data_IF_763093098722
#
_entry.id   IF_763093098722
#
_cell.length_a   1.000
_cell.length_b   1.000
_cell.length_c   1.000
_cell.angle_alpha   90.00
_cell.angle_beta   90.00
_cell.angle_gamma   90.00
#
_symmetry.space_group_name_H-M   'P 1'
#
loop_
_entity.id
_entity.type
_entity.pdbx_description
1 polymer ?
#
# COMPACT_ATOMS: atom_id res chain seq x y z
N UNK A 1 8.05 12.01 -5.81
CA UNK A 1 6.75 11.12 -5.41
C UNK A 1 7.20 10.27 -4.23
N UNK A 2 6.13 9.70 -2.98
CA UNK A 2 6.36 8.93 -2.02
C UNK A 2 5.63 8.06 -1.67
N UNK A 3 5.68 7.02 -1.22
CA UNK A 3 5.02 5.75 -0.97
C UNK A 3 4.10 6.10 0.17
N UNK A 4 2.61 5.92 0.32
CA UNK A 4 1.55 6.05 1.07
C UNK A 4 1.67 5.24 2.44
N UNK A 5 2.08 3.98 1.74
CA UNK A 5 1.83 2.88 3.08
C UNK A 5 0.80 2.18 2.51
N UNK A 6 0.36 1.11 3.45
CA UNK A 6 0.80 0.28 4.29
C UNK A 6 2.09 -0.15 4.47
N UNK A 7 3.05 0.13 5.12
CA UNK A 7 4.84 -0.27 5.39
C UNK A 7 5.27 0.00 6.52
N UNK A 8 6.80 -0.69 6.50
CA UNK A 8 7.56 -0.08 8.11
C UNK A 8 6.94 1.71 8.25
N UNK A 9 6.47 1.78 9.79
CA UNK A 9 6.22 2.76 10.27
C UNK A 9 7.22 3.59 10.26
N UNK A 10 8.61 3.32 10.50
CA UNK A 10 9.71 4.17 10.67
C UNK A 10 9.88 4.55 9.34
N UNK A 11 10.42 3.35 8.09
CA UNK A 11 10.48 4.00 6.76
C UNK A 11 9.67 4.76 6.00
N UNK A 12 8.59 4.72 6.42
CA UNK A 12 7.38 5.45 5.70
C UNK A 12 7.33 7.51 6.55
N UNK A 13 7.98 7.31 7.69
CA UNK A 13 8.15 8.80 8.30
C UNK A 13 9.75 8.97 7.56
N UNK A 14 10.92 7.98 7.68
CA UNK A 14 11.53 8.88 7.01
C UNK A 14 11.58 8.98 5.77
N UNK A 15 11.33 8.24 4.59
CA UNK A 15 10.66 8.87 3.35
C UNK A 15 10.37 10.15 3.18
N UNK A 16 8.81 10.14 3.87
CA UNK A 16 8.08 11.25 4.18
C UNK A 16 8.52 12.89 4.71
N UNK A 17 9.41 12.78 5.45
CA UNK A 17 10.47 13.69 6.03
C UNK A 17 11.26 13.88 5.27
N UNK A 18 11.67 13.50 4.13
CA UNK A 18 13.02 13.61 3.60
C UNK A 18 12.50 14.00 2.06
N UNK A 19 11.41 13.60 1.49
CA UNK A 19 10.20 14.04 0.60
C UNK A 19 9.91 15.30 1.00
N UNK A 20 9.08 15.75 1.68
CA UNK A 20 8.93 16.94 2.27
C UNK A 20 9.78 18.35 2.46
N UNK A 21 10.49 17.85 2.85
CA UNK A 21 12.14 18.39 2.92
C UNK A 21 12.99 19.29 1.64
N UNK A 22 12.94 18.22 0.54
CA UNK A 22 13.18 18.29 -0.70
C UNK A 22 11.91 19.04 -1.54
N UNK A 23 11.28 18.97 -1.45
CA UNK A 23 9.78 19.38 -2.42
C UNK A 23 9.49 20.74 -1.38
N UNK A 24 9.98 21.00 -0.69
CA UNK A 24 9.34 22.52 0.12
C UNK A 24 11.00 23.47 -0.85
N UNK A 25 12.11 22.92 -0.26
CA UNK A 25 13.43 23.49 -0.34
C UNK A 25 13.25 23.80 -2.54
N UNK A 26 12.71 23.10 -3.04
CA UNK A 26 12.80 23.47 -4.54
C UNK A 26 11.61 23.76 -5.00
N UNK A 27 10.19 24.02 -4.26
CA UNK A 27 9.12 24.37 -5.18
C UNK A 27 8.38 23.28 -5.69
N UNK A 28 8.94 22.42 -5.15
CA UNK A 28 7.93 21.16 -6.10
C UNK A 28 6.99 20.60 -5.82
N UNK A 29 5.79 20.22 -6.31
CA UNK A 29 4.71 19.36 -6.01
C UNK A 29 4.73 17.75 -5.79
N UNK A 30 4.33 17.28 -4.37
CA UNK A 30 4.42 16.22 -4.15
C UNK A 30 2.87 15.89 -4.49
N UNK A 31 3.44 14.09 -5.15
CA UNK A 31 2.16 12.54 -4.89
C UNK A 31 2.84 11.78 -3.99
N UNK A 32 1.78 10.89 -3.77
CA UNK A 32 1.59 9.98 -2.93
C UNK A 32 1.63 8.88 -3.38
N UNK A 33 1.98 7.60 -3.75
CA UNK A 33 1.62 6.21 -3.70
C UNK A 33 1.02 5.42 -2.95
N UNK A 34 -0.18 4.76 -3.00
CA UNK A 34 0.14 3.54 -2.41
C UNK A 34 0.76 2.05 -2.25
N UNK A 35 1.09 1.40 -1.45
CA UNK A 35 2.48 0.90 -1.49
C UNK A 35 2.21 -0.59 -2.08
N UNK A 36 0.82 -0.65 -1.87
CA UNK A 36 0.33 -2.10 -1.86
C UNK A 36 0.61 -1.82 -3.69
N UNK A 37 -0.23 -0.32 -4.65
CA UNK A 37 0.00 -0.32 -5.58
C UNK A 37 0.95 -0.73 -6.06
N UNK A 38 2.51 0.26 -5.43
CA UNK A 38 3.68 0.42 -5.98
C UNK A 38 4.42 -1.25 -6.32
N UNK A 39 4.16 -2.35 -5.21
CA UNK A 39 4.40 -3.83 -5.34
C UNK A 39 3.59 -4.03 -6.08
N UNK A 40 2.16 -4.25 -6.34
CA UNK A 40 1.42 -4.81 -7.50
C UNK A 40 1.99 -4.26 -9.03
N UNK A 41 2.77 -3.10 -9.49
CA UNK A 41 3.29 -2.28 -10.31
C UNK A 41 4.53 -3.19 -10.70
N UNK A 42 5.14 -3.41 -9.81
CA UNK A 42 6.51 -4.16 -10.18
C UNK A 42 6.58 -5.53 -11.09
N UNK A 43 5.61 -6.09 -10.68
CA UNK A 43 4.94 -7.37 -11.63
C UNK A 43 4.05 -7.24 -13.01
N UNK A 44 2.98 -6.03 -12.62
CA UNK A 44 2.41 -6.07 -13.58
C UNK A 44 2.91 -5.57 -15.02
N UNK A 45 3.77 -5.08 -14.78
CA UNK A 45 4.69 -4.43 -16.14
C UNK A 45 5.25 -5.77 -17.46
N UNK A 46 5.08 -6.66 -16.73
CA UNK A 46 5.54 -7.66 -17.38
C UNK A 46 3.93 -8.68 -17.69
N UNK A 47 2.86 -8.86 -17.13
CA UNK A 47 2.24 -9.31 -17.09
C UNK A 47 0.79 -8.66 -18.27
N UNK A 48 1.09 -7.43 -18.43
CA UNK A 48 -0.47 -6.57 -18.96
C UNK A 48 -0.82 -6.44 -18.29
N UNK A 49 -2.31 -5.73 -19.28
CA UNK A 49 -3.46 -5.38 -18.27
C UNK A 49 -4.07 -6.43 -17.76
N UNK A 50 -4.12 -7.09 -16.52
CA UNK A 50 -4.57 -8.46 -15.90
C UNK A 50 -4.43 -8.19 -14.61
N UNK A 51 -5.35 -8.46 -13.84
CA UNK A 51 -5.95 -7.89 -12.24
C UNK A 51 -4.38 -8.52 -11.16
N UNK A 52 -3.66 -7.84 -10.75
CA UNK A 52 -2.48 -8.24 -9.82
C UNK A 52 -3.32 -7.55 -8.52
N UNK A 53 -3.11 -8.62 -7.42
CA UNK A 53 -2.76 -8.27 -5.73
C UNK A 53 -1.84 -7.79 -5.55
N UNK A 54 -2.18 -7.12 -4.23
CA UNK A 54 -0.78 -7.24 -2.82
C UNK A 54 -1.64 -7.09 -1.67
N UNK A 55 -0.60 -8.27 -1.13
CA UNK A 55 -0.79 -8.37 0.52
C UNK A 55 0.43 -8.16 1.40
N UNK A 56 0.44 -7.45 2.08
CA UNK A 56 1.21 -7.14 2.91
C UNK A 56 0.64 -7.62 4.30
N UNK A 57 1.72 -7.97 5.55
CA UNK A 57 1.20 -8.60 7.06
C UNK A 57 0.48 -7.21 7.41
N UNK A 58 -0.37 -7.50 8.05
CA UNK A 58 -1.10 -6.60 9.04
C UNK A 58 -1.71 -7.58 10.06
N UNK A 59 -0.43 -8.63 10.46
CA UNK A 59 -0.58 -9.16 11.96
C UNK A 59 -1.91 -9.74 11.90
N UNK A 60 -1.86 -10.55 13.30
CA UNK A 60 -2.89 -11.48 14.05
C UNK A 60 -3.60 -12.77 12.62
N UNK A 61 -3.20 -12.80 11.78
CA UNK A 61 -3.83 -13.61 11.03
C UNK A 61 -4.80 -12.70 9.69
N UNK A 62 -4.26 -11.35 9.43
CA UNK A 62 -5.10 -10.42 8.55
C UNK A 62 -4.04 -10.15 7.32
N UNK A 63 -4.16 -9.55 6.66
CA UNK A 63 -3.53 -8.61 5.27
C UNK A 63 -3.69 -7.42 4.91
N UNK A 64 -3.45 -6.40 4.73
CA UNK A 64 -3.52 -5.16 4.27
C UNK A 64 -3.58 -5.41 2.57
N UNK A 65 -4.71 -5.56 2.29
CA UNK A 65 -5.04 -6.42 1.17
C UNK A 65 -5.49 -5.53 0.04
N UNK A 66 -5.62 -5.39 -1.85
CA UNK A 66 -5.53 -4.72 -2.52
C UNK A 66 -5.78 -5.27 -4.03
N UNK A 67 -6.37 -4.98 -4.63
CA UNK A 67 -6.33 -5.76 -6.18
C UNK A 67 -6.23 -4.77 -7.22
N UNK A 68 -5.49 -4.48 -8.20
CA UNK A 68 -5.43 -3.94 -9.65
C UNK A 68 -5.04 -4.16 -10.87
N UNK A 69 -5.66 -3.25 -11.80
CA UNK A 69 -5.44 -3.23 -13.04
C UNK A 69 -4.70 -2.69 -13.62
N UNK A 70 -3.29 -2.51 -14.00
CA UNK A 70 -2.81 -1.52 -14.59
C UNK A 70 -3.04 -1.11 -16.28
N UNK A 71 -3.29 -0.37 -16.84
CA UNK A 71 -3.52 0.23 -18.15
C UNK A 71 -2.26 0.96 -18.37
N UNK A 72 -2.01 1.02 -19.76
CA UNK A 72 -1.36 2.54 -20.54
C UNK A 72 -1.61 3.76 -19.55
N UNK A 73 -2.68 3.73 -19.85
CA UNK A 73 -2.85 5.46 -19.22
C UNK A 73 -3.61 5.65 -17.97
N UNK A 74 -3.74 4.32 -17.20
CA UNK A 74 -4.89 4.24 -16.11
C UNK A 74 -4.70 3.42 -14.79
N UNK A 75 -4.37 3.27 -13.90
CA UNK A 75 -4.56 2.59 -13.09
C UNK A 75 -6.19 1.90 -11.88
N UNK A 76 -6.75 1.03 -12.71
CA UNK A 76 -8.08 0.24 -12.19
C UNK A 76 -7.96 -0.52 -10.35
N UNK A 77 -8.38 0.15 -9.41
CA UNK A 77 -8.88 -0.41 -8.68
C UNK A 77 -9.67 -1.13 -8.29
N UNK A 78 -10.00 -2.41 -8.11
CA UNK A 78 -10.83 -3.51 -7.93
C UNK A 78 -11.52 -3.95 -7.04
N UNK A 79 -10.30 -3.66 -5.55
CA UNK A 79 -10.63 -3.51 -4.44
C UNK A 79 -9.45 -2.96 -3.83
N UNK A 80 -10.12 -1.81 -3.32
CA UNK A 80 -9.32 -1.19 -2.34
C UNK A 80 -8.76 -1.41 -1.14
N UNK A 81 -7.38 -0.97 -0.84
CA UNK A 81 -6.69 -1.02 0.60
C UNK A 81 -7.62 -1.47 1.32
N UNK A 82 -7.48 -2.32 1.69
CA UNK A 82 -8.72 -3.21 3.48
C UNK A 82 -7.62 -3.81 3.94
N UNK A 83 -7.82 -4.06 5.52
CA UNK A 83 -7.62 -4.54 6.17
C UNK A 83 -8.44 -6.20 6.42
N UNK A 84 -7.88 -7.21 6.21
CA UNK A 84 -8.79 -8.20 6.19
C UNK A 84 -8.19 -9.74 5.89
N UNK A 85 -8.76 -10.87 5.76
CA UNK A 85 -7.97 -12.38 5.69
C UNK A 85 -8.05 -12.18 4.19
N UNK A 86 -6.94 -13.00 3.58
CA UNK A 86 -6.53 -13.87 2.21
C UNK A 86 -8.46 -13.96 1.83
N UNK A 87 -8.79 -15.72 2.53
CA UNK A 87 -10.27 -15.64 1.75
C UNK A 87 -11.28 -14.53 2.10
N UNK A 88 -11.54 -13.54 2.59
CA UNK A 88 -12.24 -12.82 2.54
C UNK A 88 -12.00 -11.60 1.76
N UNK A 89 -10.63 -11.14 1.46
CA UNK A 89 -10.16 -10.18 0.35
C UNK A 89 -10.74 -10.98 -1.12
N UNK A 90 -10.71 -12.52 -1.19
CA UNK A 90 -10.99 -13.03 -2.32
C UNK A 90 -12.37 -13.44 -2.60
N UNK A 91 -13.64 -12.82 -1.42
CA UNK A 91 -14.75 -12.76 -1.71
C UNK A 91 -14.94 -11.38 -2.40
N UNK A 92 -14.56 -10.25 -1.56
CA UNK A 92 -14.36 -9.23 -1.93
C UNK A 92 -14.11 -8.58 -3.11
N UNK A 93 -13.44 -9.80 -3.88
CA UNK A 93 -12.70 -9.57 -5.21
C UNK A 93 -13.84 -10.00 -6.45
N UNK A 94 -14.16 -9.09 -7.47
CA UNK A 94 -15.02 -9.58 -8.44
C UNK A 94 -14.65 -10.82 -9.58
N UNK A 95 -15.61 -11.89 -9.55
CA UNK A 95 -15.05 -12.73 -10.35
C UNK A 95 -14.23 -12.48 -11.81
N UNK A 96 -14.68 -11.44 -12.34
CA UNK A 96 -13.63 -10.60 -13.37
C UNK A 96 -12.34 -10.05 -13.25
N UNK A 97 -12.18 -10.03 -11.70
CA UNK A 97 -10.94 -9.12 -11.04
C UNK A 97 -10.12 -10.30 -10.62
N UNK A 98 -9.96 -11.52 -10.57
CA UNK A 98 -9.43 -12.69 -9.83
C UNK A 98 -7.40 -12.52 -10.37
N UNK A 99 -7.36 -12.33 -9.19
CA UNK A 99 -5.72 -12.15 -9.18
C UNK A 99 -5.20 -12.92 -10.49
N UNK A 100 -3.64 -12.44 -11.38
CA UNK A 100 -3.19 -13.86 -12.44
C UNK A 100 -2.18 -13.93 -11.05
N UNK A 101 -2.14 -13.73 -10.34
CA UNK A 101 -0.73 -13.09 -9.54
C UNK A 101 -0.73 -12.22 -8.19
N UNK A 102 0.09 -12.77 -6.99
CA UNK A 102 -0.32 -11.39 -5.40
C UNK A 102 1.34 -11.77 -5.27
N UNK A 103 1.36 -10.42 -4.76
CA UNK A 103 2.73 -10.05 -4.27
C UNK A 103 2.65 -9.90 -2.98
N UNK A 104 3.84 -9.88 -1.83
CA UNK A 104 4.04 -9.38 -0.63
C UNK A 104 4.35 -10.13 -0.18
N UNK A 105 4.83 -9.60 1.73
CA UNK A 105 4.84 -10.60 2.40
C UNK A 105 3.84 -11.36 3.40
N UNK A 106 2.82 -10.85 3.54
CA UNK A 106 1.54 -11.20 3.51
C UNK A 106 0.71 -12.51 2.35
N UNK A 107 1.25 -12.33 1.44
CA UNK A 107 0.87 -13.04 0.01
C UNK A 107 1.66 -14.59 0.48
N UNK A 108 3.04 -14.11 0.85
CA UNK A 108 3.88 -15.31 1.22
C UNK A 108 3.47 -15.94 2.66
N UNK A 109 2.81 -15.35 3.84
CA UNK A 109 2.83 -16.02 4.72
C UNK A 109 1.18 -16.89 4.87
N UNK A 110 0.31 -16.31 3.90
CA UNK A 110 -0.37 -17.19 3.49
C UNK A 110 -0.54 -17.71 2.05
N UNK A 111 0.61 -18.74 2.34
CA UNK A 111 0.56 -18.86 0.91
C UNK A 111 -0.53 -19.98 0.16
N UNK A 112 -1.24 -20.73 0.76
CA UNK A 112 -2.30 -21.68 0.69
C UNK A 112 -3.47 -21.21 0.28
N UNK A 113 -3.96 -20.05 0.55
CA UNK A 113 -4.98 -19.45 0.47
C UNK A 113 -4.79 -18.50 -0.60
N UNK A 114 -3.55 -18.44 -0.55
CA UNK A 114 -3.42 -17.12 -2.24
C UNK A 114 -3.35 -17.97 -3.19
N UNK A 115 -2.93 -19.58 -3.11
CA UNK A 115 -3.30 -20.62 -3.88
C UNK A 115 -4.43 -20.87 -4.71
N UNK A 116 -5.20 -21.19 -3.46
CA UNK A 116 -6.79 -21.57 -3.65
C UNK A 116 -7.22 -20.24 -4.75
N UNK A 117 -6.99 -19.12 -3.96
CA UNK A 117 -7.72 -17.53 -4.69
C UNK A 117 -7.20 -17.43 -5.88
N UNK A 118 -5.48 -17.50 -6.41
CA UNK A 118 -5.67 -16.92 -7.19
C UNK A 118 -5.35 -18.23 -8.25
N UNK A 119 -4.30 -19.41 -7.99
CA UNK A 119 -4.31 -20.35 -8.96
C UNK A 119 -2.92 -20.49 -9.09
N UNK A 120 -2.17 -19.29 -8.74
CA UNK A 120 -0.58 -19.15 -8.40
C UNK A 120 0.16 -19.12 -7.22
N UNK A 121 1.25 -19.41 -7.65
CA UNK A 121 2.42 -18.99 -6.20
C UNK A 121 2.26 -17.44 -5.91
N UNK A 122 2.84 -17.20 -4.68
CA UNK A 122 2.86 -15.63 -4.43
C UNK A 122 4.51 -15.31 -4.77
N UNK A 123 4.31 -14.38 -5.29
CA UNK A 123 5.78 -13.17 -5.78
C UNK A 123 6.51 -12.65 -4.20
N UNK A 124 7.36 -13.15 -3.69
CA UNK A 124 7.92 -12.29 -2.33
C UNK A 124 8.52 -10.78 -2.36
N UNK A 125 8.26 -10.13 -1.67
CA UNK A 125 8.59 -8.61 -1.86
C UNK A 125 10.49 -8.38 -2.04
N UNK A 126 11.00 -9.44 -1.52
CA UNK A 126 12.39 -9.37 -1.77
C UNK A 126 12.95 -9.64 -3.18
N UNK A 127 11.88 -10.38 -3.88
CA UNK A 127 11.99 -10.38 -5.42
C UNK A 127 11.33 -9.26 -6.16
N UNK A 128 11.09 -8.30 -5.44
CA UNK A 128 10.95 -7.05 -6.31
C UNK A 128 12.13 -6.39 -5.94
N UNK A 129 12.47 -5.47 -7.05
CA UNK A 129 13.34 -4.54 -6.71
C UNK A 129 12.98 -3.32 -6.66
N UNK A 130 12.43 -2.55 -5.86
CA UNK A 130 12.54 -1.25 -5.18
C UNK A 130 13.04 -0.48 -6.09
N UNK A 131 12.49 0.09 -7.40
CA UNK A 131 13.07 0.99 -8.18
C UNK A 131 12.00 2.22 -8.72
N UNK A 132 12.61 3.13 -8.46
CA UNK A 132 12.11 4.23 -9.36
C UNK A 132 11.84 4.82 -9.76
N UNK A 133 12.16 4.13 -10.80
CA UNK A 133 11.32 3.56 -12.38
C UNK A 133 9.87 3.52 -12.20
N UNK A 134 9.55 2.62 -11.57
CA UNK A 134 7.97 1.70 -11.38
C UNK A 134 7.43 3.32 -10.92
N UNK A 135 7.29 3.47 -9.86
CA UNK A 135 6.91 4.97 -9.24
C UNK A 135 6.67 5.76 -10.31
N UNK A 136 7.54 6.28 -11.02
CA UNK A 136 8.16 7.05 -11.83
C UNK A 136 6.83 6.75 -13.16
N UNK A 137 6.32 4.95 -13.59
CA UNK A 137 5.81 4.80 -14.31
C UNK A 137 4.48 5.21 -14.06
N UNK A 138 3.93 5.11 -12.52
CA UNK A 138 2.76 5.57 -12.08
C UNK A 138 2.29 7.07 -12.19
N UNK A 139 3.26 7.57 -12.43
CA UNK A 139 3.18 9.65 -12.22
C UNK A 139 1.85 9.79 -13.38
N UNK A 140 2.08 9.26 -14.50
CA UNK A 140 1.24 9.46 -15.80
C UNK A 140 -0.29 8.68 -15.77
N UNK A 141 -0.34 7.78 -14.82
CA UNK A 141 -1.61 7.12 -15.16
C UNK A 141 -2.52 7.51 -14.05
N UNK A 142 -3.71 7.47 -14.86
CA UNK A 142 -5.26 8.27 -13.52
C UNK A 142 -5.18 7.40 -12.74
N UNK A 143 -5.85 7.83 -11.59
CA UNK A 143 -5.76 6.57 -9.94
C UNK A 143 -4.79 6.21 -9.72
N UNK A 144 -3.24 6.90 -10.12
CA UNK A 144 -1.99 6.29 -9.82
C UNK A 144 -1.38 6.66 -8.67
N UNK A 145 -1.83 7.91 -8.36
CA UNK A 145 -0.86 8.95 -6.91
C UNK A 145 -2.34 9.73 -6.36
N UNK A 146 -1.81 9.93 -5.52
CA UNK A 146 -2.83 11.43 -4.74
C UNK A 146 -1.95 12.58 -4.79
N UNK A 147 -2.64 13.09 -5.28
CA UNK A 147 -1.76 14.43 -5.36
C UNK A 147 -1.96 15.62 -4.10
N UNK A 148 -0.52 16.01 -3.76
CA UNK A 148 -0.68 16.57 -1.93
C UNK A 148 -0.14 18.34 -2.22
N UNK A 149 -1.63 18.76 -1.77
CA UNK A 149 -2.06 20.18 -2.14
C UNK A 149 -1.61 20.66 -0.88
N UNK A 150 -1.33 20.50 -0.02
CA UNK A 150 -0.20 20.74 1.01
C UNK A 150 0.54 19.69 1.58
N UNK A 151 1.78 19.39 0.92
CA UNK A 151 2.59 18.18 1.19
C UNK A 151 3.19 18.98 2.75
N UNK A 152 3.34 19.77 3.39
CA UNK A 152 3.85 19.95 4.72
C UNK A 152 2.92 19.34 5.96
N UNK A 153 1.38 19.64 5.79
CA UNK A 153 0.37 19.24 6.98
C UNK A 153 -0.13 17.65 6.50
N UNK A 154 0.49 17.40 4.96
CA UNK A 154 0.07 15.62 4.72
C UNK A 154 0.74 14.84 5.43
N UNK A 155 -0.16 13.36 5.85
CA UNK A 155 0.09 12.43 6.52
C UNK A 155 0.11 11.62 5.53
N UNK A 156 1.30 10.39 6.01
CA UNK A 156 0.87 9.29 5.33
C UNK A 156 -0.14 8.32 5.52
N UNK A 157 -0.93 7.46 5.05
CA UNK A 157 -1.86 6.87 5.36
C UNK A 157 -1.38 4.81 5.68
N UNK A 158 -1.17 5.75 7.11
CA UNK A 158 -0.32 4.31 8.16
C UNK A 158 -1.74 2.98 7.58
N UNK A 159 -2.42 2.86 7.43
CA UNK A 159 -3.36 1.65 7.97
C UNK A 159 -4.16 1.58 9.02
N UNK A 160 -3.86 0.84 9.73
CA UNK A 160 -4.18 0.27 10.72
C UNK A 160 -2.92 1.21 12.51
N UNK A 161 -3.54 1.45 13.51
CA UNK A 161 -2.77 2.31 13.82
C UNK A 161 -1.37 1.47 14.85
N UNK A 162 -0.52 2.58 14.91
CA UNK A 162 0.39 1.49 14.89
C UNK A 162 0.86 0.60 16.69
N UNK A 163 0.89 -0.46 16.19
CA UNK A 163 1.38 -1.60 17.67
C UNK A 163 1.60 -1.02 19.28
N UNK A 164 2.37 0.08 19.07
CA UNK A 164 2.89 0.90 20.33
C UNK A 164 1.38 1.41 20.64
N UNK A 165 0.75 2.29 19.63
CA UNK A 165 -0.89 2.85 19.75
C UNK A 165 -1.43 1.90 20.57
N UNK A 166 -2.17 0.86 19.41
CA UNK A 166 -3.26 -0.15 19.60
C UNK A 166 -2.22 -0.84 21.15
N UNK A 167 -1.17 -1.37 21.71
CA UNK A 167 -1.34 -1.25 22.97
C UNK A 167 -1.49 -0.17 23.87
N UNK A 168 -0.93 0.68 24.06
CA UNK A 168 -1.32 1.81 25.15
C UNK A 168 -2.68 2.10 25.16
N UNK A 169 -3.76 1.94 24.02
CA UNK A 169 -4.68 2.27 24.23
C UNK A 169 -5.83 1.40 24.56
N UNK A 170 -5.37 -0.21 24.16
CA UNK A 170 -5.56 -1.23 25.64
C UNK A 170 -5.21 -1.14 26.36
N UNK A 171 -4.54 -0.68 26.82
CA UNK A 171 -3.69 -0.47 28.53
C UNK A 171 -4.83 0.33 28.68
N UNK A 172 -5.09 1.44 28.66
CA UNK A 172 -5.33 2.72 28.73
C UNK A 172 -6.83 3.34 28.70
N UNK A 173 -7.75 2.48 28.03
CA UNK A 173 -9.34 2.81 27.69
C UNK A 173 -9.27 4.21 26.98
N UNK A 174 -8.50 4.87 26.26
CA UNK A 174 -8.52 6.00 25.54
C UNK A 174 -7.37 6.05 24.46
N UNK A 175 -7.99 7.10 23.38
CA UNK A 175 -7.00 6.97 22.23
C UNK A 175 -5.29 7.56 22.80
N UNK A 176 -4.33 7.47 21.93
CA UNK A 176 -3.34 7.78 22.14
C UNK A 176 -3.34 9.70 22.64
N UNK A 177 -3.19 10.06 23.38
CA UNK A 177 -3.20 11.63 23.33
C UNK A 177 -2.56 12.21 21.84
N UNK A 178 -2.77 12.67 20.76
CA UNK A 178 -2.64 13.27 19.74
C UNK A 178 -1.12 14.59 20.21
N UNK A 179 -0.15 14.10 19.49
CA UNK A 179 0.95 15.39 19.37
C UNK A 179 1.40 16.44 19.07
N UNK A 180 -0.07 16.47 18.06
CA UNK A 180 -0.09 17.82 17.22
C UNK A 180 -1.19 18.91 17.72
N UNK A 181 -2.15 18.11 18.39
CA UNK A 181 -3.46 18.65 19.40
C UNK A 181 -2.96 19.41 20.66
N UNK A 182 -3.07 21.15 20.27
CA UNK A 182 -2.76 21.51 22.20
C UNK A 182 -3.65 21.11 22.82
N UNK A 183 -3.00 20.98 24.00
CA UNK A 183 -3.96 20.75 24.83
C UNK A 183 -4.57 22.20 25.57
N UNK A 184 -5.89 22.37 24.99
CA UNK A 184 -6.75 22.94 25.51
C UNK A 184 -7.28 23.12 26.98
#
# INVERSE_FOLDING_TARGET
MVGDGPGSFTGLRIGWAAAKGLAQQAGLSLAAVPSLMAAAATVARQLGPVPVAACYDALRGQVYGAVYVFRPDAVETRVAPTVTTVPELACLTPPSARPRVVVGDGAMRYRDDVLEWSGAEPIPLESLTPNATTLLSLVARAGATRQLDDPLGAEPIYGRPAEAQAKWEARHGRPLPDPSRPAG
#
